data_IF_923468908860
#
_entry.id   IF_923468908860
#
_cell.length_a   1.000
_cell.length_b   1.000
_cell.length_c   1.000
_cell.angle_alpha   90.00
_cell.angle_beta   90.00
_cell.angle_gamma   90.00
#
_symmetry.space_group_name_H-M   'P 1'
#
loop_
_entity.id
_entity.type
_entity.pdbx_description
1 polymer ?
#
# COMPACT_ATOMS: atom_id res chain seq x y z
N UNK A 1 1.74 6.25 -17.26
CA UNK A 1 1.86 5.40 -16.57
C UNK A 1 0.55 4.09 -16.26
N UNK A 2 1.35 2.77 -16.53
CA UNK A 2 0.31 1.77 -16.69
C UNK A 2 0.20 0.96 -14.83
N UNK A 3 -0.79 0.67 -14.57
CA UNK A 3 -1.28 -0.05 -13.58
C UNK A 3 -2.45 -1.12 -13.58
N UNK A 4 -1.51 -2.13 -12.55
CA UNK A 4 -2.29 -3.79 -12.71
C UNK A 4 -2.90 -3.62 -11.82
N UNK A 5 -3.95 -4.18 -11.58
CA UNK A 5 -4.80 -4.47 -10.12
C UNK A 5 -5.58 -5.82 -10.03
N UNK A 6 -5.15 -6.92 -9.13
CA UNK A 6 -5.30 -8.04 -9.74
C UNK A 6 -6.38 -8.24 -7.96
N UNK A 7 -7.02 -9.25 -7.74
CA UNK A 7 -8.21 -9.73 -6.57
C UNK A 7 -8.19 -8.25 -5.60
N UNK A 8 -8.60 -7.07 -6.04
CA UNK A 8 -9.14 -6.47 -5.11
C UNK A 8 -10.51 -5.60 -5.37
N UNK A 9 -11.20 -6.79 -4.20
CA UNK A 9 -12.86 -6.61 -5.05
C UNK A 9 -13.48 -5.13 -4.45
N UNK A 10 -14.30 -4.56 -5.57
CA UNK A 10 -14.73 -5.38 -7.15
C UNK A 10 -13.32 -5.60 -7.83
N UNK A 11 -12.39 -5.10 -8.05
CA UNK A 11 -11.68 -5.54 -9.15
C UNK A 11 -10.81 -6.88 -9.22
N UNK A 12 -11.46 -7.57 -9.89
CA UNK A 12 -11.28 -8.84 -9.83
C UNK A 12 -9.71 -9.04 -11.05
N UNK A 13 -9.47 -8.02 -12.07
CA UNK A 13 -8.52 -7.96 -13.06
C UNK A 13 -8.59 -7.03 -13.60
N UNK A 14 -7.78 -5.84 -13.55
CA UNK A 14 -8.06 -3.88 -14.16
C UNK A 14 -6.52 -4.08 -14.25
N UNK A 15 -6.96 -3.29 -15.75
CA UNK A 15 -5.08 -2.60 -16.43
C UNK A 15 -6.03 -1.50 -16.81
N UNK A 16 -5.29 -0.32 -15.84
CA UNK A 16 -5.33 1.34 -15.78
C UNK A 16 -4.16 1.77 -16.64
N UNK A 17 -4.19 2.80 -17.98
CA UNK A 17 -3.57 3.37 -18.39
C UNK A 17 -3.99 4.86 -17.75
N UNK A 18 -2.99 5.65 -17.32
CA UNK A 18 -3.13 6.90 -16.86
C UNK A 18 -2.35 8.03 -17.76
N UNK A 19 -2.88 8.79 -18.45
CA UNK A 19 -2.77 9.68 -19.30
C UNK A 19 -2.84 11.46 -18.19
N UNK A 20 -2.57 12.09 -18.87
CA UNK A 20 -2.31 13.64 -17.84
C UNK A 20 -3.20 14.23 -17.26
N UNK A 21 -4.71 13.82 -17.76
CA UNK A 21 -6.07 13.80 -16.95
C UNK A 21 -6.83 12.73 -17.39
N UNK A 22 -6.88 11.69 -16.28
CA UNK A 22 -7.75 10.66 -16.14
C UNK A 22 -8.99 10.47 -15.40
N UNK A 23 -10.52 10.50 -16.00
CA UNK A 23 -11.20 10.57 -15.43
C UNK A 23 -11.66 9.32 -15.23
N UNK A 24 -12.16 8.61 -13.46
CA UNK A 24 -12.66 7.79 -13.71
C UNK A 24 -14.10 7.68 -13.02
N UNK A 25 -15.30 6.84 -13.94
CA UNK A 25 -16.42 7.03 -14.17
C UNK A 25 -17.07 5.20 -14.02
N UNK A 26 -17.82 5.11 -13.12
CA UNK A 26 -18.77 4.01 -12.83
C UNK A 26 -19.70 3.66 -12.25
N UNK A 27 -21.15 2.69 -12.15
CA UNK A 27 -22.01 2.65 -11.18
C UNK A 27 -21.35 3.08 -10.17
N UNK A 28 -22.20 2.89 -9.09
CA UNK A 28 -22.17 2.59 -7.15
C UNK A 28 -21.56 1.51 -7.21
N UNK A 29 -20.91 0.92 -6.82
CA UNK A 29 -19.74 -0.44 -5.96
C UNK A 29 -19.04 -0.73 -7.54
N UNK A 30 -18.62 -0.16 -8.53
CA UNK A 30 -18.02 -1.15 -9.56
C UNK A 30 -16.61 -0.50 -9.16
N UNK A 31 -15.83 -0.33 -8.46
CA UNK A 31 -14.58 -0.48 -8.05
C UNK A 31 -13.79 1.37 -7.88
N UNK A 32 -14.30 2.20 -8.54
CA UNK A 32 -13.86 3.27 -8.38
C UNK A 32 -12.92 3.72 -7.17
N UNK A 33 -14.00 3.60 -6.05
CA UNK A 33 -13.39 4.17 -5.05
C UNK A 33 -11.53 2.87 -4.85
N UNK A 34 -11.41 1.88 -5.15
CA UNK A 34 -10.68 0.41 -4.58
C UNK A 34 -9.85 0.80 -6.02
N UNK A 35 -9.76 1.63 -7.41
CA UNK A 35 -9.16 1.75 -8.12
C UNK A 35 -7.93 3.09 -7.37
N UNK A 36 -8.74 3.77 -6.93
CA UNK A 36 -7.77 5.44 -6.07
C UNK A 36 -7.57 4.71 -5.03
N UNK A 37 -7.21 3.98 -4.45
CA UNK A 37 -7.01 3.08 -3.11
C UNK A 37 -5.73 2.34 -3.85
N UNK A 38 -6.14 1.75 -4.63
CA UNK A 38 -4.62 0.99 -5.30
C UNK A 38 -3.93 1.91 -5.96
N UNK A 39 -4.49 3.08 -6.70
CA UNK A 39 -3.42 4.00 -6.86
C UNK A 39 -2.33 4.44 -5.68
N UNK A 40 -3.44 4.83 -4.64
CA UNK A 40 -3.04 5.36 -3.64
C UNK A 40 -1.53 4.75 -3.01
N UNK A 41 -1.87 3.19 -3.01
CA UNK A 41 -1.12 2.27 -2.00
C UNK A 41 -0.06 2.45 -2.82
N UNK A 42 0.17 1.78 -3.90
CA UNK A 42 1.20 1.77 -4.84
C UNK A 42 2.12 3.38 -4.93
N UNK A 43 1.78 4.49 -4.31
CA UNK A 43 2.62 6.14 -4.65
C UNK A 43 2.92 6.10 -3.26
N UNK A 44 2.45 5.75 -2.29
CA UNK A 44 2.39 5.73 -0.58
C UNK A 44 4.22 6.09 0.05
N UNK A 45 5.26 5.35 -1.11
CA UNK A 45 5.90 5.34 -0.19
C UNK A 45 6.91 6.62 -1.06
N UNK A 46 5.90 7.50 -1.82
CA UNK A 46 6.63 8.65 -2.28
C UNK A 46 6.24 9.57 -1.17
N UNK A 47 4.87 9.46 -0.58
CA UNK A 47 4.30 10.60 0.17
C UNK A 47 5.33 9.99 1.70
N UNK A 48 5.96 11.02 1.94
CA UNK A 48 7.18 11.27 3.41
C UNK A 48 6.28 10.46 4.65
N UNK A 49 4.93 11.90 5.08
CA UNK A 49 4.22 11.93 6.40
C UNK A 49 3.42 10.18 5.93
N UNK A 50 2.84 10.13 4.97
CA UNK A 50 2.02 8.68 4.50
C UNK A 50 2.96 7.50 4.97
N UNK A 51 4.29 7.25 4.26
CA UNK A 51 5.35 6.67 4.54
C UNK A 51 5.92 6.31 6.25
N UNK A 52 6.01 7.57 6.65
CA UNK A 52 5.98 7.48 8.54
C UNK A 52 5.31 6.84 8.86
N UNK A 53 4.04 7.13 8.74
CA UNK A 53 2.77 6.47 9.56
C UNK A 53 2.79 4.55 9.34
N UNK A 54 2.72 4.47 7.93
CA UNK A 54 2.93 2.77 7.60
C UNK A 54 3.83 2.21 8.25
N UNK A 55 5.09 2.61 7.93
CA UNK A 55 6.82 2.22 8.84
C UNK A 55 6.18 2.09 10.20
N UNK A 56 5.63 3.04 11.18
CA UNK A 56 5.59 3.50 12.42
C UNK A 56 4.41 1.72 12.96
N UNK A 57 3.08 1.36 11.67
CA UNK A 57 2.28 0.30 12.24
C UNK A 57 2.94 -0.65 12.06
N UNK A 58 3.76 -0.80 10.50
CA UNK A 58 4.15 -2.10 10.52
C UNK A 58 5.36 -2.66 11.30
N UNK A 59 6.36 -0.86 12.09
CA UNK A 59 7.23 -1.64 12.87
C UNK A 59 6.60 -1.98 14.39
N UNK A 60 5.22 -1.28 14.86
CA UNK A 60 4.54 -1.99 15.63
C UNK A 60 3.54 -2.97 15.65
N UNK A 61 3.31 -3.51 14.60
CA UNK A 61 2.68 -4.47 14.23
C UNK A 61 3.91 -5.75 14.44
N UNK A 62 4.89 -5.93 13.79
CA UNK A 62 5.69 -6.68 13.78
C UNK A 62 6.85 -6.91 15.54
N UNK A 63 6.89 -6.02 16.41
CA UNK A 63 6.89 -6.01 17.71
C UNK A 63 6.12 -6.57 18.78
N UNK A 64 4.90 -6.83 18.16
CA UNK A 64 3.71 -7.34 18.51
C UNK A 64 3.52 -8.99 18.31
N UNK A 65 3.88 -8.77 17.37
CA UNK A 65 3.49 -10.57 16.53
C UNK A 65 5.29 -11.38 16.59
N UNK A 66 6.36 -10.59 16.24
CA UNK A 66 7.43 -11.38 16.17
C UNK A 66 7.28 -12.03 17.50
N UNK A 67 8.19 -13.56 17.36
CA UNK A 67 9.09 -13.64 18.74
C UNK A 67 9.95 -12.98 19.50
N UNK A 68 10.09 -12.94 20.58
CA UNK A 68 11.06 -11.76 21.12
C UNK A 68 12.55 -12.28 20.66
N UNK A 69 12.59 -13.68 20.43
CA UNK A 69 14.27 -13.79 19.76
C UNK A 69 14.92 -12.98 18.55
N UNK A 70 13.56 -12.65 17.29
CA UNK A 70 13.60 -11.86 15.91
C UNK A 70 13.76 -10.66 16.57
N UNK A 71 13.27 -9.98 17.81
CA UNK A 71 13.01 -8.66 18.01
C UNK A 71 14.68 -8.14 18.45
N UNK A 72 15.04 -9.18 18.98
CA UNK A 72 16.76 -8.92 19.88
C UNK A 72 17.93 -8.77 18.72
N UNK A 73 17.54 -9.61 17.61
CA UNK A 73 18.39 -9.91 16.52
C UNK A 73 18.03 -8.46 15.71
N UNK A 74 17.03 -7.78 15.30
CA UNK A 74 17.00 -6.69 14.68
C UNK A 74 17.03 -5.62 15.29
N UNK A 75 17.09 -5.41 16.81
CA UNK A 75 17.84 -3.90 17.55
C UNK A 75 19.40 -4.40 17.47
N UNK A 76 19.84 -5.50 17.24
CA UNK A 76 21.41 -5.32 17.79
C UNK A 76 22.19 -5.26 16.22
N UNK A 77 21.31 -5.18 15.31
CA UNK A 77 21.46 -4.86 13.32
C UNK A 77 21.53 -3.38 13.74
N UNK A 78 20.88 -2.79 14.41
CA UNK A 78 20.85 -0.90 14.04
C UNK A 78 22.53 -0.24 14.84
N UNK A 79 23.31 -1.21 15.00
CA UNK A 79 24.62 -1.00 15.93
C UNK A 79 25.78 -1.42 15.46
N UNK A 80 25.12 -1.91 13.97
CA UNK A 80 26.80 -2.12 13.08
C UNK A 80 26.22 -0.88 11.96
#
# INVERSE_FOLDING_TARGET
MKISIKNLDPLKDAELELGDITVLLGPPNSGNSYTLKSLYTQLVMLDEIARDYIIRDVNYFIRTVAPRTLILRMMNLQHL
#
